data_IF_263833821821
#
_entry.id   IF_263833821821
#
_cell.length_a   1.000
_cell.length_b   1.000
_cell.length_c   1.000
_cell.angle_alpha   90.00
_cell.angle_beta   90.00
_cell.angle_gamma   90.00
#
_symmetry.space_group_name_H-M   'P 1'
#
loop_
_entity.id
_entity.type
_entity.pdbx_description
1 polymer ?
#
# COMPACT_ATOMS: atom_id res chain seq x y z
N UNK A 1 -17.62 -12.42 -15.13
CA UNK A 1 -18.23 -11.03 -14.53
C UNK A 1 -16.96 -10.17 -14.28
N UNK A 2 -17.29 -8.85 -14.80
CA UNK A 2 -15.74 -8.01 -14.21
C UNK A 2 -15.64 -7.98 -13.23
N UNK A 3 -14.57 -7.66 -12.49
CA UNK A 3 -14.28 -7.57 -11.29
C UNK A 3 -13.95 -5.88 -11.35
N UNK A 4 -14.59 -5.11 -10.50
CA UNK A 4 -15.18 -4.15 -11.05
C UNK A 4 -13.82 -2.80 -9.65
N UNK A 5 -13.72 -3.63 -8.71
CA UNK A 5 -12.86 -2.95 -7.57
C UNK A 5 -11.60 -4.11 -7.41
N UNK A 6 -10.36 -2.87 -6.72
CA UNK A 6 -9.21 -3.77 -6.45
C UNK A 6 -9.47 -4.16 -4.93
N UNK A 7 -8.59 -4.49 -4.13
CA UNK A 7 -8.08 -4.68 -3.13
C UNK A 7 -7.31 -3.69 -2.88
N UNK A 8 -6.85 -2.70 -1.96
CA UNK A 8 -5.95 -2.09 -1.49
C UNK A 8 -5.64 -2.08 -0.01
N UNK A 9 -4.67 -2.95 0.68
CA UNK A 9 -3.77 -2.59 1.93
C UNK A 9 -3.41 -1.34 2.40
N UNK A 10 -4.05 -0.58 2.47
CA UNK A 10 -3.33 0.57 3.04
C UNK A 10 -3.13 0.61 4.51
N UNK A 11 -2.23 1.63 5.48
CA UNK A 11 -1.67 1.89 6.54
C UNK A 11 -2.42 2.78 7.37
N UNK A 12 -3.19 2.27 8.31
CA UNK A 12 -4.21 3.10 8.83
C UNK A 12 -3.79 3.87 10.28
N UNK A 13 -2.63 3.55 10.88
CA UNK A 13 -1.65 4.11 11.54
C UNK A 13 0.02 3.84 11.48
N UNK A 14 0.62 4.74 12.21
CA UNK A 14 1.67 4.52 11.99
C UNK A 14 2.09 3.45 13.56
N UNK A 15 3.24 2.37 13.06
CA UNK A 15 2.98 1.20 14.33
C UNK A 15 4.02 1.85 14.88
N UNK A 16 4.01 1.73 16.33
CA UNK A 16 5.09 1.58 17.59
C UNK A 16 5.35 0.42 17.65
N UNK A 17 6.82 0.48 17.85
CA UNK A 17 7.38 -0.57 17.48
C UNK A 17 6.83 -2.03 16.71
N UNK A 18 6.56 -3.07 17.12
CA UNK A 18 6.45 -4.34 16.03
C UNK A 18 4.98 -3.98 15.40
N UNK A 19 4.47 -4.38 14.24
CA UNK A 19 3.43 -3.93 13.63
C UNK A 19 2.78 -4.81 13.73
N UNK A 20 1.28 -4.21 14.35
CA UNK A 20 -0.09 -4.70 14.41
C UNK A 20 -1.23 -4.81 12.98
N UNK A 21 -2.09 -5.56 13.35
CA UNK A 21 -3.00 -5.53 12.20
C UNK A 21 -3.88 -4.85 12.12
N UNK A 22 -3.70 -3.86 13.64
CA UNK A 22 -4.71 -2.44 13.59
C UNK A 22 -4.18 -1.26 12.94
N UNK A 23 -2.60 -1.66 12.58
CA UNK A 23 -1.86 -0.48 12.10
C UNK A 23 -2.05 -0.35 10.03
N UNK A 24 -3.28 -1.83 9.69
CA UNK A 24 -3.50 -1.93 8.41
C UNK A 24 -4.78 -1.96 8.89
N UNK A 25 -5.74 -1.33 6.90
CA UNK A 25 -6.58 -1.31 6.40
C UNK A 25 -6.91 -2.17 5.45
N UNK A 26 -7.69 -2.89 5.40
CA UNK A 26 -8.04 -3.86 3.64
C UNK A 26 -9.46 -2.58 2.90
N UNK A 27 -9.39 -2.44 1.55
CA UNK A 27 -10.15 -1.02 1.37
C UNK A 27 -10.42 -2.03 -0.09
N UNK A 28 -11.76 -1.65 -0.64
CA UNK A 28 -12.26 -1.90 -1.91
C UNK A 28 -12.65 -0.79 -2.23
N UNK A 29 -11.40 -0.50 -3.74
CA UNK A 29 -11.44 0.97 -4.36
C UNK A 29 -11.40 0.41 -6.10
N UNK A 30 -12.29 1.31 -6.67
CA UNK A 30 -12.28 1.20 -8.11
C UNK A 30 -11.26 0.92 -8.71
N UNK A 31 -10.83 0.21 -10.21
CA UNK A 31 -10.03 -0.09 -10.87
C UNK A 31 -9.68 0.67 -11.73
N UNK A 32 -8.52 1.75 -11.90
CA UNK A 32 -8.57 2.84 -12.30
C UNK A 32 -8.16 2.89 -13.73
N UNK A 33 -8.64 3.40 -14.67
CA UNK A 33 -8.24 3.48 -16.54
C UNK A 33 -6.94 4.38 -16.49
N UNK A 34 -6.01 3.91 -16.81
CA UNK A 34 -5.00 4.67 -17.36
C UNK A 34 -4.69 5.47 -18.36
N UNK A 35 -4.01 6.34 -17.99
CA UNK A 35 -4.22 8.17 -18.48
C UNK A 35 -3.16 7.49 -20.25
N UNK A 36 -2.94 8.41 -20.74
CA UNK A 36 -2.13 8.27 -21.91
C UNK A 36 -0.36 8.53 -21.15
N UNK A 37 0.04 7.11 -21.73
CA UNK A 37 1.60 6.51 -21.34
C UNK A 37 1.58 5.65 -20.16
N UNK A 38 0.31 5.47 -19.75
CA UNK A 38 0.38 4.73 -18.26
C UNK A 38 0.00 3.66 -18.68
N UNK A 39 0.22 2.25 -17.46
CA UNK A 39 -0.16 0.80 -17.76
C UNK A 39 -0.94 0.71 -16.69
N UNK A 40 -2.19 -0.18 -17.06
CA UNK A 40 -2.35 -0.97 -15.48
C UNK A 40 -2.10 -2.33 -15.39
N UNK A 41 -1.37 -2.59 -14.23
CA UNK A 41 -1.11 -3.63 -13.46
C UNK A 41 -2.09 -4.49 -12.74
N UNK A 42 -1.90 -5.83 -12.46
CA UNK A 42 -2.52 -6.98 -11.47
C UNK A 42 -1.07 -7.11 -11.18
N UNK A 43 -0.88 -7.01 -9.72
CA UNK A 43 -0.08 -7.91 -9.14
C UNK A 43 -0.48 -9.15 -8.66
N UNK A 44 0.17 -9.99 -8.88
CA UNK A 44 0.14 -11.79 -8.60
C UNK A 44 1.02 -11.96 -7.61
N UNK A 45 1.97 -11.30 -7.22
CA UNK A 45 3.09 -12.02 -6.14
C UNK A 45 3.30 -10.17 -5.65
N UNK A 46 3.78 -10.07 -4.17
CA UNK A 46 4.08 -9.06 -3.64
C UNK A 46 5.50 -9.62 -2.73
N UNK A 47 6.19 -8.60 -3.00
CA UNK A 47 7.57 -8.83 -1.67
C UNK A 47 7.17 -8.47 -0.79
N UNK A 48 7.49 -9.03 0.67
CA UNK A 48 7.80 -8.66 1.80
C UNK A 48 8.84 -7.91 2.43
N UNK A 49 9.48 -7.15 2.46
CA UNK A 49 10.76 -7.17 2.99
C UNK A 49 11.28 -5.76 4.26
N UNK A 50 12.33 -6.90 4.64
CA UNK A 50 12.50 -5.70 6.32
C UNK A 50 12.67 -4.17 6.09
N UNK A 51 13.21 -3.54 5.15
CA UNK A 51 13.21 -2.05 4.86
C UNK A 51 12.01 -1.45 4.75
N UNK A 52 10.73 -1.82 4.40
CA UNK A 52 9.14 -1.36 4.80
C UNK A 52 8.48 -0.65 5.69
N UNK A 53 9.60 -1.71 6.91
CA UNK A 53 9.35 -0.64 8.31
C UNK A 53 9.71 0.29 8.07
N UNK A 54 10.35 0.85 7.75
CA UNK A 54 11.00 1.81 7.69
C UNK A 54 10.18 3.17 7.13
N UNK A 55 9.91 2.65 5.72
CA UNK A 55 8.88 3.01 4.90
C UNK A 55 7.33 3.81 5.60
N UNK A 56 7.30 2.57 6.86
CA UNK A 56 6.06 3.24 7.66
C UNK A 56 6.05 3.90 9.14
N UNK A 57 7.54 4.38 8.93
CA UNK A 57 8.05 5.31 9.72
C UNK A 57 7.77 6.96 9.36
N UNK A 58 7.65 8.07 10.33
CA UNK A 58 7.47 9.42 10.16
C UNK A 58 9.29 10.54 9.82
N UNK A 59 10.12 8.66 10.82
CA UNK A 59 11.37 9.10 10.62
C UNK A 59 11.70 9.36 9.02
N UNK A 60 13.09 10.59 9.66
CA UNK A 60 13.80 10.96 7.80
C UNK A 60 14.27 9.71 7.80
N UNK A 61 13.44 9.76 6.28
CA UNK A 61 14.92 8.58 5.66
C UNK A 61 14.71 9.44 4.15
N UNK A 62 15.78 8.25 3.18
CA UNK A 62 15.78 8.92 1.89
C UNK A 62 14.62 8.38 0.96
N UNK A 63 13.57 7.81 1.44
CA UNK A 63 12.26 7.67 0.77
C UNK A 63 11.32 8.04 1.21
N UNK A 64 10.31 9.06 0.73
CA UNK A 64 9.07 8.96 1.66
C UNK A 64 8.09 8.37 2.08
N UNK A 65 7.69 8.62 3.48
CA UNK A 65 7.23 7.68 4.23
C UNK A 65 6.02 7.11 3.02
N UNK A 66 5.14 6.06 3.45
CA UNK A 66 3.76 5.44 3.46
C UNK A 66 2.83 6.49 4.06
N UNK A 67 1.74 6.90 3.00
CA UNK A 67 0.93 7.91 3.15
C UNK A 67 -0.16 7.03 4.14
N UNK A 68 -1.08 7.86 4.88
CA UNK A 68 -2.48 7.64 5.66
C UNK A 68 -3.32 7.51 4.93
#
# INVERSE_FOLDING_TARGET
MCETDKQCLVLASRPVGRQRLSDFRLELAAIPTPAEREVLLRTLDLSLDPYMRGRMSAAQSYAAPAGL
#
